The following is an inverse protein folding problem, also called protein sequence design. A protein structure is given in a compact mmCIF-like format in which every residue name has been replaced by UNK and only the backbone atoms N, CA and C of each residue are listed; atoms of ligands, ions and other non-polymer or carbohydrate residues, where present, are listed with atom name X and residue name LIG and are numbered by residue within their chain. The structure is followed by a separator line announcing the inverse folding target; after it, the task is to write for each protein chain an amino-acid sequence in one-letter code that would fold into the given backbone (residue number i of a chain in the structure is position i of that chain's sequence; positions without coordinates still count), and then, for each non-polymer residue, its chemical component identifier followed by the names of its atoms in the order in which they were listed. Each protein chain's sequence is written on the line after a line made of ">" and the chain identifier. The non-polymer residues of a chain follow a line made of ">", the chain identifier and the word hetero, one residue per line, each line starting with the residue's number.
data_IF_624267226548
#
_entry.id   IF_624267226548
#
_cell.length_a   1.000
_cell.length_b   1.000
_cell.length_c   1.000
_cell.angle_alpha   90.00
_cell.angle_beta   90.00
_cell.angle_gamma   90.00
#
_symmetry.space_group_name_H-M   'P 1'
#
loop_
_entity.id
_entity.type
_entity.pdbx_description
1 polymer ?
#
# COMPACT_ATOMS: atom_id res chain seq x y z
N UNK A 1 -7.95 -18.49 6.82
CA UNK A 1 -8.48 -18.82 6.12
C UNK A 1 -10.36 -18.74 5.88
N UNK A 2 -10.66 -19.93 6.57
CA UNK A 2 -12.22 -19.98 6.95
C UNK A 2 -12.72 -18.53 7.39
N UNK A 3 -12.43 -18.25 8.56
CA UNK A 3 -12.84 -16.86 9.07
C UNK A 3 -13.09 -15.80 8.15
N UNK A 4 -11.81 -15.61 7.92
CA UNK A 4 -11.76 -14.72 6.55
C UNK A 4 -13.04 -14.40 5.31
N UNK A 5 -13.68 -15.68 4.98
CA UNK A 5 -14.50 -15.79 3.98
C UNK A 5 -15.72 -15.52 4.80
N UNK A 6 -15.95 -16.25 5.98
CA UNK A 6 -16.97 -15.97 6.54
C UNK A 6 -17.09 -14.34 7.16
N UNK A 7 -15.81 -13.79 7.35
CA UNK A 7 -16.21 -12.37 7.54
C UNK A 7 -16.86 -11.49 6.22
N UNK A 8 -15.36 -11.91 4.91
CA UNK A 8 -16.31 -11.43 3.71
C UNK A 8 -17.62 -11.52 3.13
N UNK A 9 -18.35 -12.99 3.68
CA UNK A 9 -19.75 -13.45 3.56
C UNK A 9 -21.14 -12.24 4.17
N UNK A 10 -20.70 -12.22 5.47
CA UNK A 10 -21.11 -11.80 5.95
C UNK A 10 -20.88 -10.21 6.15
N UNK A 11 -19.91 -9.57 5.54
CA UNK A 11 -19.54 -7.93 5.40
C UNK A 11 -20.68 -7.67 4.00
N UNK A 12 -20.73 -8.89 2.36
CA UNK A 12 -22.32 -8.97 1.28
C UNK A 12 -23.16 -8.80 2.49
N UNK A 13 -23.12 -9.32 3.08
CA UNK A 13 -24.79 -9.60 3.89
C UNK A 13 -25.07 -8.73 4.41
N UNK A 14 -24.61 -7.87 5.13
CA UNK A 14 -24.55 -6.57 6.13
C UNK A 14 -25.42 -5.71 4.99
N UNK A 15 -25.38 -5.27 3.67
CA UNK A 15 -25.68 -4.60 2.83
C UNK A 15 -26.93 -5.31 2.29
N UNK A 16 -27.11 -6.59 2.58
CA UNK A 16 -28.48 -7.56 2.36
C UNK A 16 -29.63 -6.81 3.25
N UNK A 17 -28.97 -6.73 4.85
CA UNK A 17 -29.94 -6.83 5.81
C UNK A 17 -29.91 -5.39 6.99
N UNK A 18 -29.32 -4.51 6.23
CA UNK A 18 -28.83 -3.18 7.27
C UNK A 18 -30.08 -2.36 5.83
N UNK A 19 -31.08 -1.65 6.37
CA UNK A 19 -32.02 -0.87 5.65
C UNK A 19 -31.39 0.64 5.60
N UNK A 20 -30.68 1.31 6.47
CA UNK A 20 -30.14 2.06 5.73
C UNK A 20 -28.72 2.47 6.78
N UNK A 21 -27.69 2.59 5.66
CA UNK A 21 -26.42 2.87 6.77
C UNK A 21 -25.99 4.34 5.33
N UNK A 22 -24.86 4.88 6.15
CA UNK A 22 -24.36 6.31 5.76
C UNK A 22 -23.56 5.99 4.86
N UNK A 23 -23.45 6.54 3.65
CA UNK A 23 -22.65 6.60 2.71
C UNK A 23 -20.64 6.81 2.91
N UNK A 24 -20.68 6.85 4.33
CA UNK A 24 -19.49 6.50 5.16
C UNK A 24 -19.26 5.08 5.46
N UNK A 25 -20.28 4.12 6.01
CA UNK A 25 -20.33 3.10 6.47
C UNK A 25 -20.43 2.42 5.11
N UNK A 26 -20.89 2.54 3.88
CA UNK A 26 -20.54 2.00 2.92
C UNK A 26 -19.64 1.83 2.36
N UNK A 27 -18.99 2.73 2.41
CA UNK A 27 -17.56 3.09 1.37
C UNK A 27 -16.63 2.26 2.68
N UNK A 28 -16.76 2.14 3.98
CA UNK A 28 -15.99 1.58 5.17
C UNK A 28 -16.21 0.00 4.80
N UNK A 29 -17.64 -0.75 4.09
CA UNK A 29 -17.75 -2.05 4.40
C UNK A 29 -16.59 -2.67 2.73
N UNK A 30 -17.44 -1.25 1.69
CA UNK A 30 -16.13 -2.07 0.37
C UNK A 30 -14.60 -1.65 0.92
N UNK A 31 -13.87 -0.78 1.65
CA UNK A 31 -12.98 -0.90 2.14
C UNK A 31 -12.32 -2.49 2.72
N UNK A 32 -13.38 -2.98 4.03
CA UNK A 32 -13.20 -3.82 4.66
C UNK A 32 -12.92 -5.17 3.66
N UNK A 33 -14.28 -5.34 2.01
CA UNK A 33 -13.81 -6.46 1.64
C UNK A 33 -12.87 -6.68 0.85
N UNK A 34 -12.62 -5.48 0.38
CA UNK A 34 -10.76 -4.87 -0.07
C UNK A 34 -9.66 -6.06 0.61
N UNK A 35 -10.07 -5.52 1.55
CA UNK A 35 -9.02 -5.96 2.35
C UNK A 35 -9.22 -7.81 3.03
N UNK A 36 -10.28 -8.03 3.02
CA UNK A 36 -10.63 -9.31 3.58
C UNK A 36 -9.90 -10.01 2.32
N UNK A 37 -9.84 -9.59 0.84
CA UNK A 37 -9.48 -10.14 -0.31
C UNK A 37 -7.84 -10.53 -0.08
N UNK A 38 -7.20 -8.97 -0.13
CA UNK A 38 -5.90 -8.87 0.43
C UNK A 38 -5.46 -9.93 1.22
N UNK A 39 -5.93 -10.14 2.47
CA UNK A 39 -5.53 -11.27 4.22
C UNK A 39 -5.85 -12.49 3.46
N UNK A 40 -6.72 -12.58 2.07
CA UNK A 40 -6.79 -13.92 1.67
C UNK A 40 -5.49 -14.25 1.23
N UNK A 41 -5.02 -13.49 -0.14
CA UNK A 41 -4.21 -13.84 -0.65
C UNK A 41 -2.75 -14.40 0.31
N UNK A 42 -2.53 -13.06 0.95
CA UNK A 42 -1.93 -13.11 1.62
C UNK A 42 -1.43 -14.45 3.05
N UNK A 43 -2.30 -14.72 2.99
CA UNK A 43 -2.03 -16.03 3.84
C UNK A 43 -2.02 -16.92 3.14
N UNK A 44 -2.69 -17.03 1.59
CA UNK A 44 -2.52 -18.09 0.64
C UNK A 44 -0.86 -17.97 0.54
N UNK A 45 -0.25 -16.85 0.08
CA UNK A 45 1.28 -17.15 0.24
C UNK A 45 1.60 -17.50 1.08
N UNK A 46 1.52 -16.66 2.39
CA UNK A 46 2.54 -17.74 3.97
C UNK A 46 1.78 -18.97 4.00
N UNK A 47 0.81 -19.72 3.45
CA UNK A 47 0.62 -20.95 3.57
C UNK A 47 1.63 -21.71 2.57
N UNK A 48 1.73 -21.35 1.16
CA UNK A 48 2.47 -21.95 0.23
C UNK A 48 4.36 -22.36 0.81
N UNK A 49 4.50 -21.28 1.59
CA UNK A 49 6.33 -21.41 2.20
C UNK A 49 6.09 -22.13 3.08
N UNK A 50 4.71 -22.58 3.70
CA UNK A 50 5.08 -23.85 5.24
C UNK A 50 4.71 -25.13 4.46
N UNK A 51 4.01 -25.22 2.95
CA UNK A 51 4.14 -26.92 2.60
C UNK A 51 5.49 -27.49 2.65
N UNK A 52 6.61 -27.02 2.23
CA UNK A 52 8.19 -27.46 2.26
C UNK A 52 8.52 -27.68 4.10
N UNK A 53 9.33 -28.54 3.65
CA UNK A 53 9.64 -29.45 5.47
C UNK A 53 10.60 -28.11 5.93
N UNK A 54 10.06 -28.46 7.49
CA UNK A 54 10.60 -27.68 8.53
C UNK A 54 11.61 -26.28 8.24
N UNK A 55 12.52 -26.79 7.34
CA UNK A 55 13.90 -26.13 7.54
C UNK A 55 13.58 -25.10 5.78
N UNK A 56 12.44 -25.05 5.33
CA UNK A 56 11.83 -23.79 4.42
C UNK A 56 11.61 -22.51 5.18
N UNK A 57 10.66 -23.18 6.38
CA UNK A 57 10.09 -22.24 7.35
C UNK A 57 11.19 -21.26 8.16
N UNK A 58 12.11 -22.07 8.28
CA UNK A 58 13.56 -21.12 8.95
C UNK A 58 13.96 -19.72 7.95
N UNK A 59 13.43 -19.55 6.70
CA UNK A 59 14.86 -19.49 5.74
C UNK A 59 13.44 -18.59 5.65
N UNK A 60 12.11 -18.70 5.31
CA UNK A 60 10.97 -17.69 4.77
C UNK A 60 10.49 -16.70 6.01
N UNK A 61 10.84 -16.83 7.51
CA UNK A 61 10.79 -16.54 8.87
C UNK A 61 9.94 -14.88 8.22
N UNK A 62 11.14 -14.40 7.63
CA UNK A 62 10.29 -13.12 7.48
C UNK A 62 9.42 -12.72 6.48
N UNK A 63 9.69 -13.58 5.78
CA UNK A 63 8.31 -13.56 4.33
C UNK A 63 7.03 -13.51 4.90
N UNK A 64 6.93 -14.77 5.93
CA UNK A 64 5.99 -15.05 6.92
C UNK A 64 5.18 -14.65 7.97
N UNK A 65 6.47 -13.54 8.44
CA UNK A 65 6.06 -12.52 9.38
C UNK A 65 5.46 -11.47 8.63
N UNK A 66 5.98 -10.95 7.66
CA UNK A 66 5.48 -9.84 6.85
C UNK A 66 3.89 -10.31 6.56
N UNK A 67 3.79 -11.53 5.96
CA UNK A 67 2.15 -11.58 5.63
C UNK A 67 1.35 -11.68 6.24
N UNK A 68 1.35 -12.56 7.61
CA UNK A 68 0.80 -12.44 9.11
C UNK A 68 0.74 -10.94 9.59
N UNK A 69 1.81 -9.99 9.42
CA UNK A 69 1.29 -8.91 9.83
C UNK A 69 0.82 -7.92 9.03
N UNK A 70 0.65 -8.27 7.57
CA UNK A 70 0.17 -7.78 6.89
C UNK A 70 -1.56 -7.73 7.23
N UNK A 71 -1.49 -9.58 7.31
CA UNK A 71 -3.14 -10.08 7.39
C UNK A 71 -3.86 -9.00 8.51
N UNK A 72 -3.21 -9.00 9.65
CA UNK A 72 -3.58 -8.87 11.05
C UNK A 72 -3.75 -7.06 10.53
N UNK A 73 -3.33 -6.16 10.01
CA UNK A 73 -2.72 -4.32 10.00
C UNK A 73 -3.98 -4.45 9.27
N UNK A 74 -4.97 -5.23 7.37
CA UNK A 74 -5.73 -5.77 6.75
C UNK A 74 -6.88 -5.41 7.76
N UNK A 75 -7.44 -6.25 9.01
CA UNK A 75 -8.06 -6.43 9.82
C UNK A 75 -8.38 -4.71 10.64
N UNK A 76 -7.17 -4.33 11.14
CA UNK A 76 -7.59 -2.76 11.88
C UNK A 76 -7.67 -1.89 10.82
N UNK A 77 -7.28 -1.74 9.89
CA UNK A 77 -7.74 -0.77 8.63
C UNK A 77 -9.31 -0.60 8.52
N UNK A 78 -9.89 -2.24 8.49
CA UNK A 78 -11.48 -2.29 7.91
C UNK A 78 -12.06 -1.98 9.15
N UNK A 79 -11.86 -1.91 10.50
CA UNK A 79 -12.23 -1.06 11.54
C UNK A 79 -12.62 0.31 11.96
N UNK A 80 -11.23 0.96 11.19
CA UNK A 80 -10.73 2.10 11.46
C UNK A 80 -11.79 2.90 10.56
N UNK A 81 -11.95 2.18 9.17
CA UNK A 81 -13.06 3.01 8.72
C UNK A 81 -14.17 3.95 8.95
N UNK A 82 -14.31 2.84 10.60
CA UNK A 82 -15.63 2.87 10.86
C UNK A 82 -15.59 3.78 12.11
N UNK A 83 -14.65 4.43 12.42
CA UNK A 83 -14.00 5.30 13.08
C UNK A 83 -14.84 6.76 13.92
N UNK A 84 -15.26 7.10 13.02
CA UNK A 84 -15.90 8.02 12.84
C UNK A 84 -17.87 7.49 12.32
N UNK A 85 -18.16 6.59 12.43
CA UNK A 85 -19.58 5.89 12.57
C UNK A 85 -20.04 6.03 13.83
N UNK A 86 -21.82 6.60 13.83
CA UNK A 86 -22.52 6.55 14.48
C UNK A 86 -23.39 5.14 14.81
N UNK A 87 -23.16 4.10 13.75
CA UNK A 87 -23.76 3.37 13.90
C UNK A 87 -23.18 1.59 14.44
N UNK A 88 -24.15 0.89 14.44
CA UNK A 88 -23.38 -0.05 14.95
C UNK A 88 -23.38 -1.31 14.29
N UNK A 89 -22.72 -0.95 13.10
CA UNK A 89 -21.89 -1.82 11.99
C UNK A 89 -20.58 -1.89 12.52
N UNK A 90 -19.91 -1.32 13.35
CA UNK A 90 -18.78 -1.03 13.39
C UNK A 90 -18.51 -2.44 14.94
N UNK A 91 -19.42 -2.22 15.60
CA UNK A 91 -19.54 -3.44 16.40
C UNK A 91 -20.06 -5.30 15.92
N UNK A 92 -20.90 -4.90 14.99
CA UNK A 92 -21.23 -6.43 13.83
C UNK A 92 -19.46 -6.47 13.64
N UNK A 93 -19.31 -5.59 12.83
CA UNK A 93 -18.01 -6.18 12.01
C UNK A 93 -16.84 -6.84 12.83
N UNK A 94 -16.50 -6.00 14.16
CA UNK A 94 -15.46 -6.06 15.23
C UNK A 94 -15.63 -7.36 15.65
N UNK A 95 -17.05 -7.58 16.04
CA UNK A 95 -17.37 -9.16 15.90
C UNK A 95 -16.59 -10.57 14.99
N UNK A 96 -17.29 -10.07 13.75
CA UNK A 96 -17.03 -11.15 13.01
C UNK A 96 -15.29 -11.45 13.29
N UNK A 97 -14.82 -10.01 12.87
CA UNK A 97 -13.04 -10.02 12.85
C UNK A 97 -12.16 -10.73 14.04
N UNK A 98 -12.67 -10.57 15.65
CA UNK A 98 -12.02 -10.96 16.64
C UNK A 98 -11.54 -12.76 16.23
N UNK A 99 -12.01 -13.58 15.64
CA UNK A 99 -11.52 -14.91 15.34
C UNK A 99 -10.67 -14.37 14.63
N UNK A 100 -10.29 -13.62 13.31
CA UNK A 100 -9.26 -13.71 12.30
C UNK A 100 -8.36 -13.14 13.05
N UNK A 101 -8.22 -12.24 13.84
CA UNK A 101 -7.66 -11.04 14.80
C UNK A 101 -6.64 -11.81 15.47
N UNK A 102 -7.08 -12.68 16.67
CA UNK A 102 -6.91 -14.01 17.32
C UNK A 102 -6.32 -15.44 16.91
N UNK A 103 -6.60 -15.79 15.53
CA UNK A 103 -5.80 -16.56 14.76
C UNK A 103 -4.62 -16.26 14.18
N UNK A 104 -4.46 -14.73 13.17
CA UNK A 104 -3.13 -14.42 12.92
C UNK A 104 -1.97 -14.39 14.21
N UNK A 105 -2.71 -13.65 15.29
CA UNK A 105 -1.73 -13.35 16.09
C UNK A 105 -1.31 -14.42 16.79
N UNK A 106 -2.16 -15.53 17.38
CA UNK A 106 -1.64 -16.68 17.90
C UNK A 106 -0.48 -17.67 16.52
N UNK A 107 -0.82 -17.37 14.89
CA UNK A 107 0.36 -17.61 14.06
C UNK A 107 1.54 -16.81 14.41
N UNK A 108 1.27 -15.70 14.33
CA UNK A 108 2.78 -14.89 14.70
C UNK A 108 3.35 -15.40 16.03
N UNK A 109 2.83 -15.75 16.78
CA UNK A 109 3.48 -16.21 18.20
C UNK A 109 3.93 -17.26 17.68
N UNK A 110 2.62 -18.38 17.37
CA UNK A 110 3.77 -19.96 17.17
C UNK A 110 4.97 -19.51 16.07
N UNK A 111 5.53 -18.83 14.66
CA UNK A 111 6.16 -18.59 14.07
C UNK A 111 7.25 -17.98 14.77
N UNK A 112 7.30 -17.24 15.63
CA UNK A 112 8.58 -16.82 16.84
C UNK A 112 8.88 -18.18 17.68
N UNK A 113 8.31 -19.12 17.26
CA UNK A 113 9.03 -20.07 18.36
C UNK A 113 9.38 -21.59 17.43
N UNK A 114 9.77 -21.12 16.21
CA UNK A 114 10.01 -22.03 14.96
C UNK A 114 11.38 -22.28 15.41
N UNK A 115 12.03 -23.70 15.48
CA UNK A 115 12.99 -23.65 15.74
C UNK A 115 14.64 -23.32 14.90
N UNK A 116 14.96 -22.98 14.85
CA UNK A 116 16.69 -22.71 13.92
C UNK A 116 16.17 -21.25 13.06
N UNK A 117 15.11 -20.42 13.81
CA UNK A 117 15.15 -19.02 13.55
C UNK A 117 16.37 -17.95 14.32
N UNK A 118 17.14 -17.69 13.24
CA UNK A 118 18.40 -16.86 14.53
C UNK A 118 17.48 -15.67 14.81
N UNK A 119 17.51 -15.83 16.19
CA UNK A 119 16.75 -14.66 17.33
C UNK A 119 17.86 -13.67 17.42
N UNK A 120 19.45 -13.83 17.13
CA UNK A 120 20.45 -12.88 17.18
C UNK A 120 20.48 -11.80 15.74
N UNK A 121 20.19 -10.08 16.06
CA UNK A 121 20.46 -9.50 16.99
C UNK A 121 19.15 -8.62 17.31
N UNK A 122 18.37 -8.40 18.59
CA UNK A 122 18.12 -7.01 19.28
C UNK A 122 18.67 -5.66 18.30
N UNK A 123 18.50 -5.64 17.05
CA UNK A 123 18.51 -4.50 16.58
C UNK A 123 17.72 -3.39 16.50
N UNK A 124 17.50 -2.32 17.05
CA UNK A 124 16.44 -1.80 17.14
C UNK A 124 15.96 -1.30 15.35
N UNK A 125 16.20 -1.39 14.45
CA UNK A 125 15.42 -2.26 13.26
C UNK A 125 16.13 -3.35 12.46
N UNK A 126 15.53 -4.54 12.57
CA UNK A 126 15.59 -5.51 11.90
C UNK A 126 16.03 -5.46 10.40
N UNK A 127 15.36 -4.62 9.58
CA UNK A 127 15.38 -4.35 8.64
C UNK A 127 16.47 -3.97 7.58
N UNK A 128 17.38 -3.13 8.19
CA UNK A 128 18.90 -3.56 7.28
C UNK A 128 18.90 -4.72 7.01
N UNK A 129 18.07 -5.22 6.33
CA UNK A 129 19.12 -6.67 5.29
C UNK A 129 20.43 -5.67 4.40
N UNK A 130 21.18 -6.51 4.78
CA UNK A 130 22.73 -5.93 4.02
C UNK A 130 22.46 -5.61 2.86
N UNK A 131 22.47 -3.90 3.52
CA UNK A 131 22.30 -2.99 2.30
C UNK A 131 23.50 -2.83 1.07
N UNK A 132 23.47 -3.61 -0.01
CA UNK A 132 24.63 -3.23 -1.10
C UNK A 132 24.23 -2.06 -1.41
N UNK A 133 25.15 -1.09 -1.70
CA UNK A 133 25.35 -0.06 -2.33
C UNK A 133 24.09 0.81 -1.79
N UNK A 134 23.86 0.86 -0.57
CA UNK A 134 22.59 2.09 -0.29
C UNK A 134 21.21 1.50 -0.45
N UNK A 135 21.43 -0.01 -0.76
CA UNK A 135 19.73 -0.61 -1.20
C UNK A 135 19.35 -1.71 -0.79
N UNK A 136 18.04 -2.51 -0.43
CA UNK A 136 18.05 -3.38 -0.07
C UNK A 136 18.63 -4.67 -1.10
N UNK A 137 18.70 -6.04 -0.34
CA UNK A 137 18.79 -7.39 -1.60
C UNK A 137 17.76 -7.66 -2.25
N UNK A 138 16.55 -6.93 -1.83
CA UNK A 138 15.13 -7.66 -2.27
C UNK A 138 15.05 -6.61 -3.65
N UNK A 139 15.63 -5.64 -3.95
CA UNK A 139 15.59 -4.87 -5.17
C UNK A 139 16.83 -5.97 -6.35
N UNK A 140 16.05 -5.73 -7.25
CA UNK A 140 16.86 -6.66 -8.37
C UNK A 140 17.93 -5.38 -8.69
N UNK A 141 19.21 -6.17 -9.27
CA UNK A 141 20.61 -5.20 -9.96
C UNK A 141 20.04 -4.28 -10.92
N UNK A 142 18.88 -5.32 -11.66
CA UNK A 142 18.00 -4.02 -12.94
C UNK A 142 17.56 -2.95 -12.45
N UNK A 143 16.75 -3.19 -11.17
CA UNK A 143 16.42 -2.07 -10.94
C UNK A 143 16.50 -0.75 -10.32
N UNK A 144 17.84 -1.43 -9.42
CA UNK A 144 18.83 -0.53 -8.86
C UNK A 144 19.56 0.27 -10.06
N UNK A 145 20.00 -0.02 -11.11
CA UNK A 145 20.75 0.74 -12.41
C UNK A 145 19.44 1.40 -12.98
N UNK A 146 18.21 0.96 -13.09
CA UNK A 146 17.29 1.79 -13.41
C UNK A 146 16.77 3.30 -12.31
N UNK A 147 16.98 2.94 -11.02
CA UNK A 147 16.82 3.83 -10.30
C UNK A 147 18.18 4.95 -10.28
N UNK A 148 19.35 4.42 -10.46
CA UNK A 148 20.27 5.26 -10.03
C UNK A 148 20.42 6.48 -11.81
N UNK A 149 20.25 5.58 -13.13
CA UNK A 149 20.11 5.81 -14.43
C UNK A 149 19.61 7.61 -14.22
N UNK A 150 20.26 8.16 -15.35
CA UNK A 150 19.52 9.30 -15.86
C UNK A 150 18.01 9.00 -16.37
N UNK A 151 17.42 9.69 -16.71
CA UNK A 151 15.90 9.63 -17.26
C UNK A 151 16.18 9.61 -19.02
N UNK A 152 16.89 10.00 -19.31
CA UNK A 152 17.28 10.06 -20.78
C UNK A 152 18.30 8.45 -21.38
N UNK A 153 18.81 7.89 -20.16
CA UNK A 153 19.08 6.17 -20.60
C UNK A 153 18.35 5.70 -20.04
N UNK A 154 17.22 5.58 -19.56
CA UNK A 154 15.74 5.07 -19.37
C UNK A 154 15.34 4.40 -20.71
N UNK A 155 14.78 3.25 -20.68
CA UNK A 155 14.14 2.60 -22.16
C UNK A 155 12.67 3.03 -20.92
N UNK A 156 11.49 3.50 -21.94
CA UNK A 156 10.28 3.76 -21.72
C UNK A 156 9.10 3.02 -22.26
N UNK A 157 8.41 2.38 -21.68
CA UNK A 157 7.10 1.53 -22.37
C UNK A 157 5.90 2.98 -22.45
N UNK A 158 5.58 3.37 -21.90
CA UNK A 158 4.75 4.17 -22.15
C UNK A 158 4.86 5.94 -21.81
N UNK A 159 4.53 6.62 -22.41
CA UNK A 159 4.83 8.14 -22.04
C UNK A 159 3.64 9.05 -22.08
N UNK A 160 3.39 9.84 -20.62
CA UNK A 160 2.37 10.30 -19.89
C UNK A 160 2.82 11.56 -20.26
N UNK A 161 2.08 12.16 -21.15
CA UNK A 161 2.50 14.02 -21.28
C UNK A 161 1.00 14.92 -21.71
N UNK A 162 0.70 16.24 -20.61
CA UNK A 162 -0.56 16.38 -20.82
C UNK A 162 -0.88 17.27 -21.76
N UNK A 163 0.44 17.99 -22.69
CA UNK A 163 0.48 18.75 -24.00
C UNK A 163 0.24 17.84 -25.30
N UNK A 164 -0.16 16.31 -24.64
CA UNK A 164 -0.59 15.42 -26.09
C UNK A 164 0.74 14.82 -26.63
N UNK A 165 2.14 14.82 -26.55
CA UNK A 165 2.96 14.66 -27.18
C UNK A 165 3.55 13.25 -26.34
N UNK A 166 2.94 12.66 -25.43
CA UNK A 166 2.94 11.16 -25.13
C UNK A 166 1.79 10.09 -25.86
N UNK A 167 1.90 9.16 -25.18
CA UNK A 167 0.89 8.05 -25.29
C UNK A 167 -0.63 8.46 -24.85
N UNK A 168 -0.30 8.87 -23.75
CA UNK A 168 -1.52 8.98 -22.82
C UNK A 168 -1.35 10.34 -21.90
N UNK A 169 -2.42 11.25 -21.53
CA UNK A 169 -2.93 12.55 -20.85
C UNK A 169 -2.86 12.61 -19.68
N UNK A 170 -3.21 11.45 -19.22
CA UNK A 170 -3.40 10.97 -18.06
C UNK A 170 -2.84 9.89 -17.27
N UNK A 171 -2.58 9.80 -16.17
CA UNK A 171 -1.62 8.41 -16.00
C UNK A 171 -2.63 7.13 -15.27
N UNK A 172 -3.77 7.56 -15.43
CA UNK A 172 -4.52 6.61 -14.95
C UNK A 172 -5.24 5.69 -16.12
N UNK A 173 -5.03 6.23 -17.59
CA UNK A 173 -5.28 5.80 -18.70
C UNK A 173 -3.86 4.77 -18.93
N UNK A 174 -2.75 4.87 -18.76
CA UNK A 174 -1.42 4.60 -18.88
C UNK A 174 -1.32 3.41 -18.16
N UNK A 175 -2.01 3.68 -16.79
CA UNK A 175 -1.86 2.68 -15.57
C UNK A 175 -3.07 1.39 -16.34
N UNK A 176 -3.71 1.60 -17.18
CA UNK A 176 -4.85 1.04 -17.51
C UNK A 176 -4.47 0.00 -18.97
N UNK A 177 -3.55 0.44 -19.11
CA UNK A 177 -2.79 -0.19 -20.38
C UNK A 177 -2.13 -0.76 -20.46
N UNK A 178 -1.14 -0.56 -19.39
CA UNK A 178 0.05 -1.90 -18.53
C UNK A 178 -0.05 -3.19 -18.52
N UNK A 179 0.45 -4.05 -18.77
CA UNK A 179 -0.27 -5.27 -18.86
C UNK A 179 -0.22 -6.06 -17.44
N UNK A 180 -0.98 -6.88 -17.51
CA UNK A 180 -1.92 -7.26 -16.18
C UNK A 180 -0.62 -8.62 -15.55
N UNK A 181 -0.46 -9.24 -14.48
CA UNK A 181 0.40 -9.57 -13.75
C UNK A 181 2.19 -9.92 -14.80
N UNK A 182 2.47 -9.02 -14.88
CA UNK A 182 3.31 -8.58 -15.67
C UNK A 182 4.98 -9.68 -14.57
N UNK A 183 5.90 -10.05 -15.24
CA UNK A 183 6.91 -10.40 -14.75
C UNK A 183 8.23 -9.85 -14.70
N UNK A 184 8.05 -8.64 -15.88
CA UNK A 184 8.62 -8.22 -15.84
C UNK A 184 8.71 -6.23 -15.92
N UNK A 185 9.83 -5.64 -15.50
CA UNK A 185 9.12 -4.10 -15.00
C UNK A 185 8.93 -3.31 -16.26
N UNK A 186 7.64 -2.59 -16.08
CA UNK A 186 7.01 -1.53 -17.26
C UNK A 186 7.07 -0.52 -16.67
N UNK A 187 7.90 0.42 -17.62
CA UNK A 187 7.90 1.58 -16.99
C UNK A 187 7.14 2.94 -18.02
N UNK A 188 6.73 3.16 -17.18
CA UNK A 188 5.61 4.60 -17.51
C UNK A 188 6.40 6.11 -17.24
N UNK A 189 6.97 6.69 -18.09
CA UNK A 189 7.28 8.00 -17.94
C UNK A 189 5.94 8.89 -17.98
N UNK A 190 5.77 9.79 -16.86
CA UNK A 190 5.20 11.01 -16.78
C UNK A 190 6.02 12.22 -16.60
N UNK A 191 6.01 12.49 -17.87
CA UNK A 191 6.48 14.42 -18.11
C UNK A 191 5.89 15.63 -17.32
N UNK A 192 6.74 16.19 -17.26
CA UNK A 192 6.58 17.19 -16.58
C UNK A 192 5.17 17.65 -16.81
N UNK A 193 4.59 18.46 -15.45
CA UNK A 193 2.97 18.87 -15.17
C UNK A 193 2.28 18.44 -13.71
N UNK A 194 1.32 18.97 -13.66
CA UNK A 194 0.17 18.76 -12.55
C UNK A 194 -0.64 17.81 -13.18
N UNK A 195 -0.84 16.78 -12.37
CA UNK A 195 -1.90 16.02 -13.09
C UNK A 195 -2.57 15.87 -11.66
N UNK A 196 -4.36 16.30 -12.20
CA UNK A 196 -5.20 16.35 -11.14
C UNK A 196 -5.89 15.05 -11.23
N UNK A 197 -5.35 14.04 -10.37
CA UNK A 197 -6.20 12.72 -10.40
C UNK A 197 -6.21 12.08 -9.54
N UNK A 198 -6.55 10.73 -9.31
CA UNK A 198 -6.51 9.69 -7.99
C UNK A 198 -6.74 8.60 -8.95
N UNK A 199 -4.89 8.29 -8.65
CA UNK A 199 -4.20 6.93 -9.54
C UNK A 199 -4.58 5.72 -8.27
N UNK A 200 -4.88 4.23 -9.02
CA UNK A 200 -5.00 3.23 -8.11
C UNK A 200 -4.33 2.14 -8.68
N UNK A 201 -3.32 1.95 -8.84
CA UNK A 201 -2.07 0.45 -8.99
C UNK A 201 -2.41 -0.40 -8.04
N UNK A 202 -3.84 -1.21 -9.05
CA UNK A 202 -4.27 -2.27 -8.28
C UNK A 202 -3.35 -3.53 -8.18
N UNK A 203 -3.26 -4.57 -7.45
CA UNK A 203 -2.92 -5.90 -7.34
C UNK A 203 -2.33 -6.59 -8.78
N UNK A 204 -2.91 -6.60 -9.37
CA UNK A 204 -2.68 -7.28 -10.87
C UNK A 204 -2.34 -6.74 -11.69
N UNK A 205 -1.85 -5.26 -11.15
CA UNK A 205 -0.61 -4.31 -12.63
C UNK A 205 0.58 -4.42 -11.30
N UNK A 206 1.67 -5.45 -11.26
CA UNK A 206 2.67 -5.88 -11.12
C UNK A 206 3.88 -5.27 -11.58
N UNK A 207 5.28 -5.44 -10.71
CA UNK A 207 6.54 -4.55 -11.68
C UNK A 207 6.10 -3.45 -12.29
N UNK A 208 5.27 -2.11 -12.24
CA UNK A 208 5.20 -1.02 -12.54
C UNK A 208 6.45 0.13 -11.85
N UNK A 209 6.53 0.46 -13.10
CA UNK A 209 7.85 1.91 -12.62
C UNK A 209 6.96 2.88 -13.22
N UNK A 210 7.12 4.04 -12.31
CA UNK A 210 6.49 5.15 -12.51
C UNK A 210 7.89 6.14 -12.80
N UNK A 211 8.09 7.12 -13.31
CA UNK A 211 9.65 7.64 -14.37
C UNK A 211 8.84 9.31 -14.39
N UNK A 212 9.36 9.99 -13.40
CA UNK A 212 9.00 11.56 -13.33
C UNK A 212 10.55 12.61 -13.86
N UNK A 213 9.78 13.74 -14.35
CA UNK A 213 11.46 14.33 -14.79
C UNK A 213 11.71 15.24 -13.25
N UNK A 214 11.38 15.09 -12.13
CA UNK A 214 11.99 15.26 -11.00
C UNK A 214 10.87 15.77 -10.21
N UNK A 215 11.47 15.64 -8.47
CA UNK A 215 10.30 16.59 -7.62
C UNK A 215 10.20 17.62 -7.73
N UNK A 216 8.70 17.93 -7.96
CA UNK A 216 8.28 19.78 -8.14
C UNK A 216 7.96 19.52 -9.87
N UNK A 217 8.00 19.08 -10.62
CA UNK A 217 8.20 19.31 -11.97
C UNK A 217 7.17 18.10 -12.51
N UNK A 218 6.95 17.01 -12.04
CA UNK A 218 6.46 15.87 -12.00
C UNK A 218 5.19 15.97 -10.73
N UNK A 219 3.69 16.48 -10.82
CA UNK A 219 3.49 15.95 -9.93
C UNK A 219 2.44 15.66 -10.13
N UNK A 220 1.24 14.67 -9.11
CA UNK A 220 0.03 13.77 -9.39
C UNK A 220 -0.30 14.40 -7.52
N UNK A 221 -1.64 15.45 -8.32
CA UNK A 221 -2.61 15.91 -7.04
C UNK A 221 -3.91 15.59 -6.93
N UNK A 222 -4.53 15.00 -5.75
CA UNK A 222 -6.07 15.38 -5.37
C UNK A 222 -6.25 16.07 -4.26
N UNK A 223 -7.65 15.83 -3.96
CA UNK A 223 -7.78 16.47 -2.63
C UNK A 223 -8.55 15.42 -1.75
N UNK A 224 -9.21 14.31 -2.05
CA UNK A 224 -10.04 13.58 -1.15
C UNK A 224 -9.50 13.38 0.13
N UNK A 225 -10.72 13.46 1.17
CA UNK A 225 -10.27 13.72 2.31
C UNK A 225 -11.34 12.76 3.69
N UNK A 226 -11.61 12.85 4.62
CA UNK A 226 -12.45 12.51 5.54
C UNK A 226 -13.10 13.17 5.46
N UNK A 227 -13.42 14.67 6.14
CA UNK A 227 -14.13 15.32 6.39
C UNK A 227 -15.46 15.37 5.32
N UNK A 228 -15.12 15.28 3.57
CA UNK A 228 -15.90 15.36 2.89
C UNK A 228 -16.77 13.63 2.33
N UNK A 229 -16.19 12.77 3.37
CA UNK A 229 -17.11 11.80 3.35
C UNK A 229 -16.21 10.66 2.89
N UNK A 230 -14.79 10.72 2.93
CA UNK A 230 -14.29 9.43 2.44
C UNK A 230 -13.32 8.99 3.77
N UNK A 231 -13.33 7.70 4.03
CA UNK A 231 -12.49 7.14 4.73
C UNK A 231 -11.18 7.24 4.62
N UNK A 232 -10.20 7.08 5.45
CA UNK A 232 -8.56 7.34 5.59
C UNK A 232 -8.34 6.16 4.49
N UNK A 233 -8.19 5.49 4.17
CA UNK A 233 -8.06 4.45 2.99
C UNK A 233 -8.28 4.73 1.87
N UNK A 234 -8.94 5.21 1.59
CA UNK A 234 -9.79 5.80 0.06
C UNK A 234 -9.48 7.29 0.05
N UNK A 235 -8.87 8.33 0.86
CA UNK A 235 -8.65 9.11 0.93
C UNK A 235 -7.26 9.79 -0.16
N UNK A 236 -6.57 8.96 0.26
CA UNK A 236 -5.42 8.23 -0.88
C UNK A 236 -5.08 8.88 -2.56
N UNK A 237 -4.32 9.91 -3.07
CA UNK A 237 -4.33 10.61 -4.36
C UNK A 237 -3.78 9.30 -4.90
N UNK A 238 -2.32 8.62 -4.45
CA UNK A 238 -2.40 7.12 -5.43
C UNK A 238 -2.18 6.30 -4.58
N UNK A 239 -2.94 5.35 -4.62
CA UNK A 239 -2.77 3.89 -3.72
C UNK A 239 -2.08 2.59 -4.87
N UNK A 240 -1.49 2.39 -3.98
CA UNK A 240 -0.07 1.53 -4.61
C UNK A 240 -0.45 0.49 -3.72
N UNK A 241 -0.89 -1.01 -4.68
CA UNK A 241 -0.87 -2.40 -4.04
C UNK A 241 -0.36 -3.33 -5.00
N UNK A 242 -0.06 -3.15 -6.15
CA UNK A 242 0.63 -4.17 -7.37
C UNK A 242 1.96 -4.18 -6.88
N UNK A 243 2.41 -5.24 -6.48
CA UNK A 243 3.72 -6.19 -5.96
C UNK A 243 4.86 -5.18 -6.83
N UNK A 244 6.27 -4.87 -6.38
CA UNK A 244 7.29 -4.80 -7.21
C UNK A 244 7.12 -2.97 -7.48
N UNK A 245 6.57 -2.12 -7.34
CA UNK A 245 5.90 -1.09 -7.51
C UNK A 245 7.33 -0.15 -7.42
N UNK A 246 7.45 0.61 -8.50
CA UNK A 246 8.65 1.95 -7.96
C UNK A 246 8.26 2.79 -8.42
N UNK A 247 8.76 3.96 -8.11
CA UNK A 247 8.33 5.50 -8.30
C UNK A 247 9.05 6.18 -8.28
N UNK A 248 10.08 7.14 -8.97
CA UNK A 248 11.38 7.63 -9.30
C UNK A 248 10.69 8.98 -9.88
N UNK A 249 11.24 10.19 -9.00
CA UNK A 249 11.44 11.68 -9.37
C UNK A 249 10.08 12.47 -9.46
N UNK A 250 9.19 11.99 -8.79
CA UNK A 250 7.24 11.90 -8.47
C UNK A 250 7.48 12.86 -7.05
N UNK A 251 6.78 13.65 -7.59
CA UNK A 251 5.80 14.20 -6.30
C UNK A 251 4.22 13.98 -6.08
N UNK A 252 3.93 13.03 -5.13
CA UNK A 252 2.35 13.19 -4.46
C UNK A 252 1.62 13.73 -3.69
N UNK A 253 0.72 14.66 -3.73
CA UNK A 253 0.14 15.40 -3.37
C UNK A 253 -1.17 15.36 -3.12
N UNK A 254 -1.40 15.78 -1.92
CA UNK A 254 -2.81 15.81 -1.66
C UNK A 254 -3.34 17.78 -1.02
N UNK A 255 -4.54 18.22 -2.00
CA UNK A 255 -4.07 19.44 -1.36
C UNK A 255 -6.03 19.97 -0.85
N UNK A 256 -6.18 18.80 0.43
CA UNK A 256 -7.45 18.71 0.83
C UNK A 256 -6.96 20.08 1.79
N UNK A 257 -6.30 20.45 2.15
CA UNK A 257 -6.40 21.10 3.11
C UNK A 257 -5.91 20.79 4.42
N UNK A 258 -5.62 21.85 6.02
CA UNK A 258 -5.64 21.57 7.33
C UNK A 258 -7.08 20.89 7.88
N UNK A 259 -7.91 21.75 7.34
CA UNK A 259 -9.51 22.07 7.99
C UNK A 259 -9.91 20.62 7.82
N UNK A 260 -9.60 20.08 6.83
CA UNK A 260 -10.18 18.75 6.03
C UNK A 260 -9.92 17.29 6.84
N UNK A 261 -8.82 17.17 7.93
CA UNK A 261 -8.06 16.00 8.36
C UNK A 261 -7.97 15.35 7.61
N UNK A 262 -7.88 13.79 8.20
CA UNK A 262 -7.32 13.00 7.46
C UNK A 262 -6.83 12.68 5.32
N UNK A 263 -6.36 13.25 4.87
CA UNK A 263 -6.09 13.56 3.92
C UNK A 263 -4.65 12.94 3.01
N UNK A 264 -4.65 11.54 2.54
CA UNK A 264 -3.69 10.46 2.05
C UNK A 264 -2.84 11.20 0.64
N UNK A 265 -1.50 11.34 0.93
CA UNK A 265 -0.79 11.72 -0.50
C UNK A 265 -0.69 10.28 -1.33
N UNK A 266 0.08 9.94 -0.22
CA UNK A 266 0.41 8.18 -0.98
C UNK A 266 -0.27 7.11 0.00
N UNK A 267 -0.56 5.95 -0.41
CA UNK A 267 -1.18 4.82 0.06
C UNK A 267 -0.23 3.69 -0.19
N UNK A 268 0.66 3.28 0.40
CA UNK A 268 1.43 1.90 -0.54
C UNK A 268 1.04 0.55 1.03
N UNK A 269 0.88 0.18 0.17
CA UNK A 269 0.49 -1.60 0.42
C UNK A 269 1.33 -2.49 -0.50
N UNK A 270 1.79 -2.16 -1.16
CA UNK A 270 2.68 -3.04 -2.13
C UNK A 270 4.13 -3.75 -1.82
N UNK A 271 4.64 -5.15 -1.58
CA UNK A 271 5.39 -5.94 -1.38
C UNK A 271 6.49 -5.61 -2.23
N UNK A 272 7.53 -5.38 -1.92
CA UNK A 272 8.75 -4.58 -2.40
C UNK A 272 8.91 -3.52 -3.14
N UNK A 273 7.90 -2.52 -2.54
CA UNK A 273 7.62 -1.02 -3.51
C UNK A 273 9.18 -0.36 -3.10
N UNK A 274 9.24 0.42 -3.84
CA UNK A 274 10.43 1.59 -3.74
C UNK A 274 10.16 3.17 -3.95
N UNK A 275 10.68 3.66 -3.65
CA UNK A 275 10.30 5.35 -3.70
C UNK A 275 11.98 5.93 -3.63
N UNK A 276 11.99 6.45 -4.86
CA UNK A 276 13.50 7.19 -4.83
C UNK A 276 13.51 8.56 -5.61
N UNK A 277 13.74 9.72 -4.99
CA UNK A 277 13.81 11.01 -5.53
C UNK A 277 12.36 11.52 -5.70
N UNK A 278 11.32 11.09 -4.52
CA UNK A 278 10.30 11.54 -4.42
C UNK A 278 9.80 12.42 -3.38
N UNK A 279 8.64 12.91 -3.87
CA UNK A 279 8.54 13.83 -2.66
C UNK A 279 6.40 13.59 -2.01
N UNK A 280 6.47 13.38 -1.01
CA UNK A 280 5.15 13.17 -0.45
C UNK A 280 4.64 15.00 0.22
N UNK A 281 3.29 15.46 -0.04
CA UNK A 281 2.91 16.47 0.52
C UNK A 281 1.39 16.40 0.69
N UNK A 282 1.31 16.11 2.19
CA UNK A 282 -0.28 16.53 2.30
C UNK A 282 0.00 17.51 3.67
N UNK A 283 -1.12 17.05 4.12
CA UNK A 283 -1.62 17.33 6.21
C UNK A 283 -1.06 16.60 6.88
N UNK A 284 -2.30 16.32 7.72
CA UNK A 284 -2.53 15.24 8.33
C UNK A 284 -2.88 13.65 7.15
N UNK A 285 -1.69 12.46 7.67
CA UNK A 285 -1.62 11.31 7.58
C UNK A 285 -1.13 11.13 5.72
N UNK A 286 -0.02 12.21 5.18
CA UNK A 286 0.55 12.25 4.54
C UNK A 286 0.90 11.20 3.81
N UNK A 287 1.71 10.46 4.36
CA UNK A 287 2.08 8.90 3.56
C UNK A 287 1.63 7.69 4.96
N UNK A 288 0.72 7.02 3.76
CA UNK A 288 0.18 5.81 4.70
C UNK A 288 1.24 4.34 4.37
N UNK A 289 1.78 4.15 5.32
CA UNK A 289 2.35 2.85 5.07
C UNK A 289 1.96 2.12 5.53
N UNK A 290 1.11 1.17 4.84
CA UNK A 290 0.02 0.44 5.20
C UNK A 290 0.28 -0.79 5.83
N UNK A 291 0.94 -1.88 4.55
CA UNK A 291 1.18 -3.00 5.10
C UNK A 291 2.85 -3.53 4.20
N UNK A 292 3.41 -4.46 4.22
CA UNK A 292 4.42 -5.30 3.64
C UNK A 292 5.88 -4.08 3.27
N UNK A 293 6.28 -5.14 2.68
CA UNK A 293 7.92 -4.28 3.04
C UNK A 293 7.87 -2.90 1.67
N UNK A 294 8.47 -2.34 2.27
CA UNK A 294 8.52 -0.92 1.72
C UNK A 294 10.35 0.29 1.74
N UNK A 295 10.19 0.67 0.64
CA UNK A 295 12.13 1.27 0.68
C UNK A 295 11.39 2.60 -0.01
N UNK A 296 12.14 3.46 1.09
CA UNK A 296 11.95 4.82 0.48
C UNK A 296 13.61 5.76 0.74
N UNK A 297 14.02 6.30 -0.26
CA UNK A 297 15.21 6.75 -0.29
C UNK A 297 15.40 7.98 -0.91
N UNK A 298 16.05 9.07 -0.30
CA UNK A 298 16.96 10.40 -0.99
C UNK A 298 15.28 11.20 -0.83
N UNK A 299 13.67 10.69 -0.21
CA UNK A 299 12.86 11.42 -0.39
C UNK A 299 12.28 12.64 0.64
N UNK A 300 11.48 13.58 0.30
CA UNK A 300 10.98 14.49 1.32
C UNK A 300 9.13 14.36 1.26
N UNK A 301 9.46 14.41 2.94
CA UNK A 301 7.62 13.93 3.41
C UNK A 301 7.27 15.28 4.11
N UNK A 302 6.20 16.13 3.57
CA UNK A 302 5.89 17.10 4.49
C UNK A 302 4.67 16.92 4.53
N UNK A 303 4.14 17.28 6.12
CA UNK A 303 2.77 17.36 6.57
C UNK A 303 2.57 18.11 7.54
N UNK A 304 2.00 17.97 8.44
CA UNK A 304 1.31 19.13 9.55
C UNK A 304 1.09 17.68 11.34
N UNK A 305 1.22 17.56 12.06
CA UNK A 305 1.24 16.71 13.20
C UNK A 305 0.01 17.69 14.03
N UNK A 306 -0.91 17.39 14.13
CA UNK A 306 -1.99 17.66 15.24
C UNK A 306 -1.65 16.68 16.30
N UNK A 307 -1.75 17.29 18.09
CA UNK A 307 -1.24 16.23 18.86
C UNK A 307 -2.01 15.25 18.60
N UNK A 308 -1.48 13.84 18.47
CA UNK A 308 -2.42 12.95 18.95
C UNK A 308 -2.53 12.32 17.29
N UNK A 309 -1.84 12.55 16.17
CA UNK A 309 -1.95 12.49 14.91
C UNK A 309 -0.60 12.57 14.07
N UNK A 310 -0.87 10.90 13.64
CA UNK A 310 1.02 10.80 12.78
C UNK A 310 0.86 11.45 11.10
N UNK A 311 2.06 11.50 11.22
CA UNK A 311 2.59 11.98 9.79
C UNK A 311 2.71 10.54 8.81
N UNK A 312 3.19 9.50 9.61
CA UNK A 312 3.27 8.32 8.81
C UNK A 312 2.14 7.56 9.74
N UNK A 313 1.19 7.14 9.01
CA UNK A 313 -0.04 6.39 9.66
C UNK A 313 1.10 4.93 10.11
N UNK A 314 1.18 4.24 11.19
CA UNK A 314 1.27 3.30 11.73
C UNK A 314 0.72 2.47 12.40
#
# INVERSE_FOLDING_TARGET
>A
MYEVRLSSANCTGIEKRIKSYSKREEAAINDCLELFDDTLEELKVALADLVPKKLAVSRNYHDLQTFLSAAMTNQYTCLDGFARSKGNVRNIIKKGLHNITHHVSNSLVMLKKVPGVNKSKSEYFPQQGRLKNGFPSSLSRQDRKLLQASVNETEFDLIVAKDGTGNFTTINDAVAAAPNNSNTRFVIYIKAGSFFENVEVVKKKKMLMFVGDGIGKTVVKANRNVVDGFTTFRSATVAVVGEGFIAKGITFENSAGPSKHQAVALRSGSDLSAFYKCSFVAYQDTLYVHSLRQFYRECNIYGNCFPGLQFICS
#
